data_IF_317371920756
#
_entry.id   IF_317371920756
#
_cell.length_a   1.000
_cell.length_b   1.000
_cell.length_c   1.000
_cell.angle_alpha   90.00
_cell.angle_beta   90.00
_cell.angle_gamma   90.00
#
_symmetry.space_group_name_H-M   'P 1'
#
loop_
_entity.id
_entity.type
_entity.pdbx_description
1 polymer ?
#
# COMPACT_ATOMS: atom_id res chain seq x y z
N UNK A 1 20.75 1.80 0.58
CA UNK A 1 20.19 0.37 0.42
C UNK A 1 20.61 -0.30 -0.88
N UNK A 2 20.84 -1.38 -0.75
CA UNK A 2 21.76 -2.33 -1.97
C UNK A 2 20.56 -3.73 -2.44
N UNK A 3 19.71 -3.34 -2.84
CA UNK A 3 18.19 -4.34 -3.60
C UNK A 3 19.21 -5.26 -4.17
N UNK A 4 19.08 -6.49 -4.19
CA UNK A 4 19.46 -7.08 -4.74
C UNK A 4 18.38 -8.32 -5.26
N UNK A 5 17.99 -8.78 -6.10
CA UNK A 5 16.94 -9.36 -7.33
C UNK A 5 17.64 -10.46 -7.94
N UNK A 6 17.11 -11.20 -7.32
CA UNK A 6 17.00 -12.71 -8.12
C UNK A 6 15.78 -13.52 -8.38
N UNK A 7 15.63 -13.95 -9.35
CA UNK A 7 14.23 -15.03 -9.98
C UNK A 7 13.60 -13.96 -10.18
N UNK A 8 12.03 -14.13 -11.01
CA UNK A 8 10.98 -13.69 -11.22
C UNK A 8 10.24 -13.67 -10.27
N UNK A 9 10.11 -12.61 -9.42
CA UNK A 9 9.84 -12.23 -8.05
C UNK A 9 8.48 -11.74 -8.23
N UNK A 10 7.40 -12.05 -7.38
CA UNK A 10 6.08 -11.39 -7.52
C UNK A 10 5.94 -9.89 -7.55
N UNK A 11 7.26 -9.42 -6.84
CA UNK A 11 6.99 -8.29 -6.66
C UNK A 11 8.09 -7.26 -8.07
N UNK A 12 8.08 -5.78 -8.44
CA UNK A 12 8.95 -5.01 -9.22
C UNK A 12 10.33 -4.63 -8.13
N UNK A 13 10.75 -4.20 -8.93
CA UNK A 13 11.68 -3.73 -7.49
C UNK A 13 11.43 -2.36 -7.11
N UNK A 14 10.62 -1.56 -7.79
CA UNK A 14 9.78 -0.26 -7.49
C UNK A 14 8.95 -0.63 -6.29
N UNK A 15 8.08 -1.81 -6.28
CA UNK A 15 6.91 -1.97 -5.20
C UNK A 15 7.83 -2.88 -3.70
N UNK A 16 8.78 -3.44 -4.14
CA UNK A 16 9.99 -3.50 -3.42
C UNK A 16 10.76 -2.58 -2.13
N UNK A 17 11.27 -1.78 -2.98
CA UNK A 17 11.75 -0.37 -2.53
C UNK A 17 10.29 0.11 -1.49
N UNK A 18 9.35 0.50 -2.23
CA UNK A 18 8.34 0.97 -1.58
C UNK A 18 7.90 0.39 -0.49
N UNK A 19 7.40 -0.87 -0.33
CA UNK A 19 7.01 -1.67 0.45
C UNK A 19 7.61 -1.59 2.19
N UNK A 20 9.27 -1.66 1.76
CA UNK A 20 10.17 -1.31 3.08
C UNK A 20 10.13 -0.16 2.89
N UNK A 21 10.04 0.98 2.63
CA UNK A 21 9.96 2.63 2.86
C UNK A 21 8.54 2.54 3.86
N UNK A 22 7.27 1.88 3.20
CA UNK A 22 6.00 2.09 4.30
C UNK A 22 6.36 0.83 5.48
N UNK A 23 6.71 0.31 5.09
CA UNK A 23 6.79 -0.83 6.72
C UNK A 23 8.08 0.40 7.36
N UNK A 24 9.10 0.87 6.94
CA UNK A 24 10.01 1.12 7.82
C UNK A 24 9.13 1.95 8.28
N UNK A 25 8.30 3.66 8.08
CA UNK A 25 7.94 4.43 8.03
C UNK A 25 6.71 3.87 9.32
N UNK A 26 6.44 3.22 8.83
CA UNK A 26 5.48 2.15 10.17
C UNK A 26 5.67 1.99 11.36
N UNK A 27 7.22 1.07 11.06
CA UNK A 27 8.25 0.44 12.63
C UNK A 27 8.49 1.56 13.16
N UNK A 28 8.94 2.66 12.20
CA UNK A 28 9.77 4.15 13.08
C UNK A 28 11.57 3.46 12.56
N UNK A 29 11.58 3.20 11.61
CA UNK A 29 12.99 2.76 11.03
C UNK A 29 13.19 3.56 9.80
N UNK A 30 14.36 4.27 10.17
CA UNK A 30 14.97 5.14 9.29
C UNK A 30 16.27 4.02 8.06
N UNK A 31 16.29 3.73 7.58
CA UNK A 31 16.84 2.61 6.60
C UNK A 31 17.84 3.05 6.01
N UNK A 32 18.13 4.28 5.79
CA UNK A 32 19.21 5.24 5.66
C UNK A 32 20.46 5.09 6.86
N UNK A 33 19.68 5.15 8.19
CA UNK A 33 20.52 5.53 9.18
C UNK A 33 20.53 4.42 9.83
N UNK A 34 20.80 2.85 9.48
CA UNK A 34 20.71 2.07 10.08
C UNK A 34 22.04 0.79 9.19
N UNK A 35 22.64 0.01 9.96
CA UNK A 35 23.84 -0.48 9.36
C UNK A 35 23.04 -1.94 9.69
N UNK A 36 22.18 -2.02 7.91
CA UNK A 36 21.55 -3.11 8.17
C UNK A 36 21.57 -3.58 6.72
N UNK A 37 20.99 -5.10 6.48
CA UNK A 37 20.96 -5.14 4.89
C UNK A 37 19.08 -5.90 4.81
N UNK A 38 18.72 -5.22 4.00
CA UNK A 38 17.25 -5.65 3.55
C UNK A 38 17.26 -6.46 2.17
N UNK A 39 16.60 -7.46 2.39
CA UNK A 39 16.67 -8.57 1.02
C UNK A 39 15.27 -9.20 1.12
N UNK A 40 14.74 -9.23 -0.26
CA UNK A 40 13.43 -9.75 -0.48
C UNK A 40 13.57 -10.91 -1.56
N UNK A 41 13.71 -12.35 -0.79
CA UNK A 41 14.24 -13.21 -1.45
C UNK A 41 14.76 -14.55 -0.45
N UNK A 42 16.07 -14.93 -1.01
CA UNK A 42 16.46 -16.33 -0.21
C UNK A 42 17.62 -15.69 1.11
N UNK A 43 17.28 -15.76 2.22
CA UNK A 43 18.61 -15.44 2.87
C UNK A 43 20.06 -15.31 1.86
N UNK A 44 20.99 -14.80 1.81
CA UNK A 44 22.34 -15.01 1.75
C UNK A 44 23.58 -15.94 2.62
N UNK A 45 23.94 -16.51 2.17
CA UNK A 45 24.72 -17.50 2.43
C UNK A 45 25.84 -16.86 3.78
N UNK A 46 26.46 -15.56 2.88
CA UNK A 46 27.44 -15.07 4.08
C UNK A 46 26.77 -13.87 4.24
N UNK A 47 26.91 -13.41 5.34
CA UNK A 47 26.34 -11.74 5.94
C UNK A 47 27.56 -11.04 6.93
N UNK A 48 28.20 -9.60 6.42
CA UNK A 48 28.78 -8.99 7.15
C UNK A 48 28.50 -8.40 8.32
N UNK A 49 26.68 -7.44 7.50
CA UNK A 49 26.42 -6.73 8.98
C UNK A 49 24.84 -7.76 9.11
N UNK A 50 24.46 -6.88 10.13
CA UNK A 50 22.77 -7.40 10.30
C UNK A 50 21.81 -7.54 9.23
N UNK A 51 21.08 -8.80 8.59
CA UNK A 51 20.58 -8.97 7.60
C UNK A 51 18.35 -9.14 8.07
N UNK A 52 17.88 -8.61 7.69
CA UNK A 52 16.54 -8.77 7.65
C UNK A 52 16.33 -9.37 6.28
N UNK A 53 15.67 -10.52 5.95
CA UNK A 53 15.55 -11.38 4.71
C UNK A 53 14.04 -11.51 4.65
N UNK A 54 12.81 -11.35 3.59
CA UNK A 54 11.44 -11.80 3.59
C UNK A 54 11.77 -12.30 2.20
N UNK A 55 10.81 -13.68 2.83
CA UNK A 55 10.81 -14.60 2.23
C UNK A 55 9.41 -14.10 0.96
N UNK A 56 9.76 -13.96 -0.24
CA UNK A 56 8.86 -13.62 -0.95
C UNK A 56 7.60 -14.55 -1.41
N UNK A 57 6.34 -14.28 -1.89
CA UNK A 57 5.26 -15.40 -1.72
C UNK A 57 5.30 -15.79 -3.72
N UNK A 58 5.08 -16.91 -3.68
CA UNK A 58 4.58 -17.78 -4.81
C UNK A 58 3.85 -16.79 -5.65
N UNK A 59 4.34 -16.51 -6.84
CA UNK A 59 3.26 -15.56 -7.76
C UNK A 59 1.51 -15.84 -7.54
N UNK A 60 1.19 -16.83 -7.42
CA UNK A 60 -0.50 -17.38 -7.78
C UNK A 60 -1.06 -16.99 -6.17
N UNK A 61 -0.34 -16.93 -5.34
CA UNK A 61 -0.80 -16.43 -3.93
C UNK A 61 -1.82 -15.17 -3.84
N UNK A 62 -1.66 -14.60 -4.42
CA UNK A 62 -2.60 -13.22 -4.35
C UNK A 62 -4.01 -13.90 -4.56
N UNK A 63 -4.21 -14.41 -6.17
CA UNK A 63 -5.58 -15.33 -6.45
C UNK A 63 -5.90 -16.65 -5.61
N UNK A 64 -5.14 -17.05 -4.89
CA UNK A 64 -5.08 -18.51 -3.89
C UNK A 64 -6.05 -17.59 -2.44
N UNK A 65 -5.97 -16.57 -2.37
CA UNK A 65 -6.19 -15.63 -1.26
C UNK A 65 -7.62 -15.96 -1.23
N UNK A 66 -7.98 -14.81 -2.40
CA UNK A 66 -9.13 -14.39 -3.11
C UNK A 66 -9.67 -15.10 -3.06
N UNK A 67 -9.51 -16.55 -3.62
CA UNK A 67 -10.51 -17.77 -3.71
C UNK A 67 -10.62 -18.68 -2.85
N UNK A 68 -9.77 -18.32 -1.46
CA UNK A 68 -9.80 -19.50 -0.17
C UNK A 68 -10.67 -19.21 0.31
N UNK A 69 -11.44 -20.81 0.69
CA UNK A 69 -12.63 -20.64 1.74
C UNK A 69 -12.68 -19.97 2.40
N UNK A 70 -13.33 -19.04 2.69
CA UNK A 70 -14.08 -18.30 4.09
C UNK A 70 -13.36 -18.70 5.75
N UNK A 71 -12.91 -17.91 6.20
CA UNK A 71 -12.04 -18.05 7.46
C UNK A 71 -11.28 -19.24 7.91
N UNK A 72 -10.52 -19.61 6.99
CA UNK A 72 -9.58 -20.65 6.48
C UNK A 72 -8.49 -19.96 6.80
N UNK A 73 -8.24 -18.46 6.63
CA UNK A 73 -6.91 -17.96 6.81
C UNK A 73 -5.49 -18.74 7.91
N UNK A 74 -4.06 -18.77 8.04
CA UNK A 74 -3.43 -18.36 9.35
C UNK A 74 -3.28 -17.94 10.27
N UNK A 75 -3.51 -18.21 11.45
CA UNK A 75 -3.67 -17.29 12.10
C UNK A 75 -2.78 -17.64 13.25
N UNK A 76 -1.32 -16.79 12.97
CA UNK A 76 -0.29 -17.35 14.46
C UNK A 76 -0.59 -16.88 15.91
N UNK A 77 -0.33 -17.51 16.82
CA UNK A 77 -0.77 -16.97 18.03
C UNK A 77 1.04 -15.71 18.38
N UNK A 78 0.85 -15.22 19.18
CA UNK A 78 2.03 -14.42 19.91
C UNK A 78 3.43 -14.74 20.04
N UNK A 79 3.61 -16.22 20.56
CA UNK A 79 4.61 -17.15 20.58
C UNK A 79 5.20 -17.62 19.28
N UNK A 80 4.79 -17.30 17.70
CA UNK A 80 4.77 -17.77 16.64
C UNK A 80 5.37 -16.95 15.72
N UNK A 81 5.14 -15.47 16.36
CA UNK A 81 5.40 -14.32 15.20
C UNK A 81 6.44 -13.18 16.06
N UNK A 82 6.48 -13.35 17.30
CA UNK A 82 7.16 -12.37 17.81
C UNK A 82 8.73 -12.56 18.72
N UNK A 83 9.63 -12.48 19.11
CA UNK A 83 10.92 -12.83 19.71
C UNK A 83 10.28 -12.71 21.67
N UNK A 84 10.81 -13.90 22.03
CA UNK A 84 10.43 -14.31 23.48
C UNK A 84 10.42 -12.69 24.65
N UNK A 85 9.16 -13.03 25.37
CA UNK A 85 9.07 -11.60 26.11
C UNK A 85 8.15 -10.80 25.61
N UNK A 86 8.11 -10.53 23.76
CA UNK A 86 7.20 -9.80 23.33
C UNK A 86 5.45 -9.88 23.31
N UNK A 87 4.61 -9.13 23.08
CA UNK A 87 3.42 -9.04 23.41
C UNK A 87 2.99 -8.58 21.92
N UNK A 88 1.52 -9.53 20.97
CA UNK A 88 1.25 -8.91 19.59
C UNK A 88 0.71 -7.61 20.34
N UNK A 89 0.20 -6.37 19.40
CA UNK A 89 0.04 -4.94 19.70
C UNK A 89 -1.32 -4.92 19.75
N UNK A 90 -2.16 -5.83 18.86
CA UNK A 90 -3.80 -6.22 19.29
C UNK A 90 -3.99 -7.54 18.93
N UNK A 91 -4.76 -7.93 19.68
CA UNK A 91 -5.36 -9.53 20.27
C UNK A 91 -4.52 -10.08 20.42
N UNK A 92 -4.70 -11.45 20.04
CA UNK A 92 -3.78 -12.66 20.47
C UNK A 92 -3.43 -13.43 19.39
N UNK A 93 -3.53 -12.96 18.66
CA UNK A 93 -3.00 -14.01 17.04
C UNK A 93 -2.66 -12.60 16.28
N UNK A 94 -2.07 -13.03 15.27
CA UNK A 94 -1.96 -12.60 13.89
C UNK A 94 -2.32 -13.09 12.46
N UNK A 95 -2.90 -12.68 11.71
CA UNK A 95 -3.18 -13.31 10.57
C UNK A 95 -2.43 -13.45 9.46
N UNK A 96 -2.01 -14.03 8.88
CA UNK A 96 -0.79 -14.48 7.81
C UNK A 96 -1.34 -14.46 6.48
N UNK A 97 -1.62 -13.05 5.32
CA UNK A 97 -2.00 -12.85 4.26
C UNK A 97 -1.03 -14.06 2.78
N UNK A 98 0.40 -13.77 3.13
CA UNK A 98 1.08 -14.58 2.22
C UNK A 98 2.14 -15.29 2.90
N UNK A 99 2.51 -16.63 2.55
CA UNK A 99 4.09 -17.15 3.13
C UNK A 99 4.54 -17.10 2.17
N UNK A 100 5.86 -16.93 2.22
CA UNK A 100 6.51 -17.30 1.13
C UNK A 100 7.00 -18.24 0.58
N UNK A 101 7.09 -18.34 -0.44
CA UNK A 101 7.70 -19.75 -1.16
C UNK A 101 8.73 -20.62 -0.87
N UNK A 102 7.93 -21.62 -0.25
CA UNK A 102 8.38 -23.22 0.50
C UNK A 102 8.93 -22.91 1.87
N UNK A 103 7.77 -21.38 2.58
CA UNK A 103 8.53 -20.95 3.84
C UNK A 103 7.86 -22.26 4.57
N UNK A 104 8.67 -22.09 6.10
CA UNK A 104 7.60 -23.04 7.35
C UNK A 104 6.44 -22.05 7.75
N UNK A 105 5.61 -22.67 7.79
CA UNK A 105 4.04 -22.23 7.86
C UNK A 105 3.46 -22.25 9.11
N UNK A 106 4.75 -22.53 10.34
CA UNK A 106 4.66 -22.24 11.80
C UNK A 106 5.39 -20.91 12.51
N UNK A 107 6.34 -20.40 12.17
CA UNK A 107 6.46 -19.55 12.73
C UNK A 107 6.45 -17.99 11.38
N UNK A 108 6.41 -16.91 11.93
CA UNK A 108 6.50 -15.58 11.45
C UNK A 108 7.64 -15.45 10.81
N UNK A 109 8.57 -15.25 12.04
CA UNK A 109 10.11 -15.29 11.51
C UNK A 109 10.76 -16.17 12.43
N UNK A 110 12.35 -16.24 11.93
CA UNK A 110 13.25 -17.05 12.68
C UNK A 110 14.58 -16.10 12.65
N UNK A 111 15.62 -16.64 13.41
CA UNK A 111 16.67 -16.37 13.37
C UNK A 111 17.87 -17.53 12.74
N UNK A 112 18.09 -17.46 11.80
CA UNK A 112 18.49 -18.31 10.91
C UNK A 112 20.40 -18.05 11.58
N UNK A 113 20.67 -16.75 11.96
CA UNK A 113 22.12 -17.22 12.73
C UNK A 113 21.71 -15.67 13.49
N UNK A 114 22.93 -15.50 14.58
CA UNK A 114 22.84 -13.88 14.94
C UNK A 114 22.80 -12.66 14.68
N UNK A 115 22.89 -12.32 13.54
CA UNK A 115 22.70 -11.29 12.54
C UNK A 115 21.68 -11.53 11.52
N UNK A 116 21.00 -12.57 11.16
CA UNK A 116 20.28 -12.84 10.44
C UNK A 116 18.43 -13.18 10.55
N UNK A 117 17.91 -12.21 10.65
CA UNK A 117 16.31 -12.62 10.33
C UNK A 117 15.86 -12.91 9.39
N UNK A 118 15.10 -14.00 9.45
CA UNK A 118 14.49 -14.53 8.07
C UNK A 118 13.25 -14.12 8.92
N UNK A 119 12.25 -13.60 7.89
CA UNK A 119 10.47 -13.40 7.72
C UNK A 119 10.02 -14.37 6.54
N UNK A 120 9.51 -15.55 7.39
CA UNK A 120 8.42 -16.27 6.51
C UNK A 120 7.22 -16.26 5.93
N UNK A 121 6.34 -14.79 6.13
CA UNK A 121 5.30 -14.49 5.47
C UNK A 121 5.94 -13.26 5.01
N UNK A 122 5.10 -13.16 3.81
CA UNK A 122 5.75 -12.03 2.48
C UNK A 122 4.54 -10.71 2.46
N UNK A 123 5.74 -9.78 3.81
CA UNK A 123 4.73 -8.73 4.39
C UNK A 123 5.13 -7.35 3.01
N UNK A 124 5.74 -7.91 2.34
CA UNK A 124 5.86 -6.62 1.17
C UNK A 124 4.70 -6.83 0.09
N UNK A 125 4.30 -8.15 -0.02
CA UNK A 125 3.29 -8.65 -1.21
C UNK A 125 2.40 -8.30 -0.39
N UNK A 126 2.02 -8.65 1.15
CA UNK A 126 0.65 -8.06 1.69
C UNK A 126 0.24 -6.82 2.19
N UNK A 127 1.64 -5.58 1.71
CA UNK A 127 1.56 -4.38 2.23
C UNK A 127 1.15 -3.58 0.66
N UNK A 128 1.49 -4.35 -0.23
CA UNK A 128 0.95 -4.15 -2.00
C UNK A 128 -0.53 -4.28 -1.97
N UNK A 129 -0.83 -5.24 -1.68
CA UNK A 129 -2.48 -6.42 -2.37
C UNK A 129 -2.99 -5.37 -0.71
N UNK A 130 -3.04 -5.04 0.08
CA UNK A 130 -3.47 -4.29 0.67
C UNK A 130 -3.94 -2.81 0.50
N UNK A 131 -3.18 -2.34 0.82
CA UNK A 131 -3.13 -0.47 -0.52
C UNK A 131 -3.64 -0.73 -1.29
N UNK A 132 -3.18 -1.38 -2.34
CA UNK A 132 -3.72 -1.14 -4.10
C UNK A 132 -4.86 -1.52 -4.01
N UNK A 133 -5.36 -2.31 -2.67
CA UNK A 133 -6.87 -2.69 -3.16
C UNK A 133 -7.10 -3.48 -4.78
N UNK A 134 -5.79 -4.58 -5.00
CA UNK A 134 -5.97 -4.95 -6.08
C UNK A 134 -7.49 -5.87 -6.03
N UNK A 135 -7.86 -6.71 -5.16
CA UNK A 135 -9.20 -7.56 -5.48
C UNK A 135 -10.04 -6.41 -6.38
N UNK A 136 -10.53 -5.07 -6.30
CA UNK A 136 -11.52 -4.11 -6.54
C UNK A 136 -11.23 -4.42 -8.16
N UNK A 137 -9.94 -4.63 -8.71
CA UNK A 137 -9.78 -4.39 -10.26
C UNK A 137 -9.56 -5.80 -11.20
N UNK A 138 -10.03 -6.86 -10.49
CA UNK A 138 -9.82 -7.88 -10.64
C UNK A 138 -11.54 -8.73 -10.01
N UNK A 139 -11.99 -8.44 -9.45
CA UNK A 139 -13.45 -8.79 -8.56
C UNK A 139 -14.40 -8.46 -10.25
N UNK A 140 -15.65 -9.45 -10.44
CA UNK A 140 -16.53 -9.46 -10.97
C UNK A 140 -17.40 -9.50 -10.94
N UNK A 141 -17.66 -9.61 -9.43
CA UNK A 141 -18.86 -8.99 -8.05
C UNK A 141 -18.95 -7.76 -7.78
N UNK A 142 -19.70 -7.17 -8.53
CA UNK A 142 -20.32 -5.50 -8.01
C UNK A 142 -21.85 -5.27 -7.21
N UNK A 143 -21.38 -4.55 -6.66
CA UNK A 143 -22.96 -4.32 -6.06
C UNK A 143 -24.06 -3.20 -7.03
N UNK A 144 -24.89 -3.13 -6.58
CA UNK A 144 -26.72 -2.81 -6.99
C UNK A 144 -25.77 -0.95 -8.32
N UNK A 145 -24.41 -0.57 -7.49
CA UNK A 145 -24.05 0.66 -7.56
C UNK A 145 -22.79 0.26 -8.47
N UNK A 146 -22.11 -0.80 -9.20
CA UNK A 146 -21.29 -1.19 -9.72
C UNK A 146 -19.78 -1.05 -8.89
N UNK A 147 -19.88 -0.91 -7.85
CA UNK A 147 -18.85 -1.27 -6.10
C UNK A 147 -18.62 -1.99 -5.97
N UNK A 148 -17.35 -2.87 -5.68
CA UNK A 148 -16.78 -3.71 -5.18
C UNK A 148 -17.32 -4.03 -3.31
N UNK A 149 -18.19 -4.84 -3.30
CA UNK A 149 -18.61 -4.71 -2.14
C UNK A 149 -17.61 -5.23 -1.20
N UNK A 150 -17.74 -4.70 0.29
CA UNK A 150 -16.78 -5.41 1.29
C UNK A 150 -16.68 -6.62 1.67
N UNK A 151 -17.78 -7.01 1.69
CA UNK A 151 -18.03 -8.32 2.03
C UNK A 151 -17.31 -9.88 1.22
N UNK A 152 -17.00 -9.16 -0.38
CA UNK A 152 -16.64 -9.65 -1.29
C UNK A 152 -14.67 -9.89 -0.78
N UNK A 153 -14.36 -8.65 -0.05
CA UNK A 153 -13.24 -8.62 0.41
C UNK A 153 -12.05 -9.78 0.69
N UNK A 154 -11.04 -10.07 0.70
CA UNK A 154 -10.17 -11.59 1.70
C UNK A 154 -10.33 -10.73 3.13
N UNK A 155 -10.43 -9.67 3.24
CA UNK A 155 -10.79 -9.03 4.93
C UNK A 155 -11.75 -9.07 5.56
N UNK A 156 -13.03 -9.03 5.06
CA UNK A 156 -14.38 -9.49 5.52
C UNK A 156 -13.88 -11.12 5.55
N UNK A 157 -13.34 -11.76 4.85
CA UNK A 157 -14.12 -13.54 4.01
C UNK A 157 -13.00 -13.57 5.25
N UNK A 158 -12.11 -13.02 5.68
CA UNK A 158 -11.19 -14.08 6.55
C UNK A 158 -11.13 -12.80 8.09
N UNK A 159 -12.14 -12.04 8.72
CA UNK A 159 -12.39 -12.18 9.71
C UNK A 159 -11.34 -10.69 10.32
N UNK A 160 -10.21 -9.83 9.37
CA UNK A 160 -9.72 -8.74 9.60
C UNK A 160 -9.81 -7.66 9.06
N UNK A 161 -11.03 -7.47 8.61
CA UNK A 161 -11.67 -6.06 8.24
C UNK A 161 -11.15 -5.01 9.36
N UNK A 162 -11.48 -5.27 10.74
CA UNK A 162 -11.73 -4.08 11.67
C UNK A 162 -9.80 -4.24 11.78
N UNK A 163 -8.73 -4.93 11.69
CA UNK A 163 -7.81 -4.84 11.88
C UNK A 163 -6.65 -4.33 11.30
N UNK A 164 -5.77 -3.17 11.10
CA UNK A 164 -4.66 -2.77 10.93
C UNK A 164 -3.87 -3.62 10.55
N UNK A 165 -3.80 -4.83 9.59
CA UNK A 165 -3.16 -5.58 9.70
C UNK A 165 -1.43 -5.15 9.03
N UNK A 166 -1.40 -4.66 8.05
CA UNK A 166 0.01 -4.07 7.50
C UNK A 166 0.88 -3.62 8.85
N UNK A 167 0.10 -2.47 9.62
CA UNK A 167 0.16 -1.83 10.90
C UNK A 167 0.96 -2.84 11.93
N UNK A 168 0.28 -3.99 11.82
CA UNK A 168 0.78 -5.08 13.22
C UNK A 168 1.55 -5.72 12.44
N UNK A 169 2.06 -5.88 11.17
CA UNK A 169 3.29 -6.33 10.62
C UNK A 169 4.22 -5.65 10.63
N UNK A 170 4.39 -4.11 10.77
CA UNK A 170 5.31 -2.69 11.14
C UNK A 170 6.11 -3.50 12.64
N UNK A 171 4.65 -3.30 13.53
CA UNK A 171 5.25 -2.98 14.56
C UNK A 171 5.93 -4.53 14.43
N UNK A 172 5.54 -5.92 14.64
CA UNK A 172 6.30 -6.97 14.23
C UNK A 172 7.59 -6.77 13.63
N UNK A 173 8.08 -6.14 12.54
CA UNK A 173 9.10 -5.84 11.92
C UNK A 173 9.80 -5.41 13.37
N UNK A 174 9.19 -3.89 13.32
CA UNK A 174 9.97 -3.58 14.98
C UNK A 174 10.40 -4.17 15.79
N UNK A 175 9.67 -5.10 16.57
CA UNK A 175 10.04 -6.19 17.64
C UNK A 175 11.44 -7.11 17.25
N UNK A 176 11.36 -7.54 15.51
CA UNK A 176 12.58 -8.17 15.53
C UNK A 176 13.55 -7.64 14.73
N UNK A 177 13.59 -6.17 14.81
CA UNK A 177 14.80 -5.15 14.38
C UNK A 177 14.86 -5.01 15.94
N UNK A 178 14.46 -4.13 16.71
CA UNK A 178 14.94 -4.83 18.46
C UNK A 178 16.01 -5.77 18.87
N UNK A 179 15.06 -6.53 18.51
CA UNK A 179 16.30 -8.07 18.87
C UNK A 179 17.09 -8.35 18.06
N UNK A 180 17.85 -8.05 16.45
CA UNK A 180 18.03 -7.75 15.53
C UNK A 180 19.88 -7.15 16.16
N UNK A 181 19.09 -5.89 16.54
CA UNK A 181 19.94 -4.46 16.45
C UNK A 181 19.78 -3.94 18.27
N UNK A 182 20.44 -4.34 19.36
CA UNK A 182 19.85 -4.33 20.44
C UNK A 182 20.22 -2.65 21.44
N UNK A 183 21.01 -1.92 20.15
CA UNK A 183 21.26 -0.42 20.56
C UNK A 183 20.30 0.59 19.53
N UNK A 184 19.58 -0.21 18.85
CA UNK A 184 18.37 0.70 18.09
C UNK A 184 17.12 0.73 18.83
N UNK A 185 16.87 2.03 18.91
CA UNK A 185 14.86 2.20 19.18
C UNK A 185 14.57 3.17 17.78
N UNK A 186 13.06 2.43 17.98
CA UNK A 186 12.15 3.11 16.90
C UNK A 186 12.09 4.70 16.95
N UNK A 187 12.04 5.11 15.66
CA UNK A 187 11.63 6.73 15.81
C UNK A 187 10.24 7.06 16.47
N UNK A 188 9.56 7.38 17.15
CA UNK A 188 8.41 7.85 17.92
C UNK A 188 7.37 8.79 16.57
N UNK A 189 6.17 7.81 16.20
CA UNK A 189 5.66 8.01 15.50
C UNK A 189 4.55 9.70 16.07
N UNK A 190 5.03 10.83 14.87
CA UNK A 190 4.06 12.07 15.84
C UNK A 190 2.54 11.91 14.73
N UNK A 191 1.74 12.26 15.35
CA UNK A 191 0.50 12.46 15.13
C UNK A 191 0.27 13.55 13.98
N UNK A 192 -0.45 13.49 12.90
CA UNK A 192 -0.55 14.01 12.08
C UNK A 192 -1.84 14.16 11.00
N UNK A 193 -2.64 15.64 11.35
CA UNK A 193 -4.09 15.47 10.27
C UNK A 193 -3.39 15.36 9.09
N UNK A 194 -3.99 14.68 8.20
CA UNK A 194 -3.44 14.79 6.47
C UNK A 194 -5.52 15.56 6.17
N UNK A 195 -5.91 16.05 5.87
CA UNK A 195 -7.22 16.52 5.34
C UNK A 195 -7.14 16.27 4.03
N UNK A 196 -7.96 15.15 3.82
CA UNK A 196 -7.97 14.40 2.14
C UNK A 196 -10.16 14.79 2.16
N UNK A 197 -10.22 15.37 0.91
CA UNK A 197 -11.59 15.98 0.81
C UNK A 197 -11.64 14.73 -0.98
N UNK A 198 -12.32 14.39 -1.20
CA UNK A 198 -12.65 13.60 -2.43
C UNK A 198 -13.75 14.34 -2.99
N UNK A 199 -12.96 14.65 -4.70
CA UNK A 199 -13.92 15.44 -5.23
C UNK A 199 -14.29 14.87 -6.87
N UNK A 200 -15.17 14.59 -6.20
CA UNK A 200 -16.29 13.57 -7.70
C UNK A 200 -16.70 14.79 -8.50
N UNK A 201 -16.69 15.85 -8.45
CA UNK A 201 -16.60 16.91 -9.32
C UNK A 201 -15.70 18.21 -9.37
N UNK A 202 -15.18 18.34 -10.47
CA UNK A 202 -14.28 19.55 -10.01
C UNK A 202 -15.33 21.30 -10.57
N UNK A 203 -16.43 20.69 -11.23
CA UNK A 203 -17.29 21.87 -11.43
C UNK A 203 -18.67 21.11 -10.99
N UNK A 204 -19.04 22.18 -10.33
CA UNK A 204 -20.98 21.58 -9.82
C UNK A 204 -21.67 22.20 -11.35
N UNK A 205 -21.53 22.44 -12.06
CA UNK A 205 -22.23 22.68 -13.82
C UNK A 205 -21.32 22.55 -14.57
N UNK A 206 -21.39 21.32 -15.33
CA UNK A 206 -21.19 21.21 -16.31
C UNK A 206 -21.96 22.14 -17.42
N UNK A 207 -21.52 23.08 -18.68
CA UNK A 207 -22.74 23.42 -19.73
C UNK A 207 -23.36 22.77 -19.74
N UNK A 208 -24.23 22.51 -19.73
CA UNK A 208 -25.40 21.27 -20.38
C UNK A 208 -25.46 21.88 -22.16
N UNK A 209 -25.25 20.65 -22.83
CA UNK A 209 -24.82 20.78 -24.28
C UNK A 209 -25.81 21.63 -24.58
N UNK A 210 -25.24 22.88 -25.01
CA UNK A 210 -26.34 23.57 -26.15
C UNK A 210 -26.79 24.58 -25.52
N UNK A 211 -27.24 25.11 -24.12
CA UNK A 211 -27.94 26.33 -23.35
C UNK A 211 -27.10 27.37 -23.76
N UNK A 212 -27.13 28.47 -24.86
CA UNK A 212 -26.77 29.72 -24.90
C UNK A 212 -27.67 30.33 -23.91
N UNK A 213 -26.91 30.58 -22.49
CA UNK A 213 -27.38 31.85 -21.70
C UNK A 213 -27.26 33.25 -22.55
N UNK A 214 -28.14 33.75 -23.23
CA UNK A 214 -28.35 35.17 -23.82
C UNK A 214 -27.77 36.29 -22.70
N UNK A 215 -26.62 36.30 -22.33
CA UNK A 215 -25.49 37.27 -21.83
C UNK A 215 -24.12 36.43 -21.11
N UNK A 216 -23.87 35.15 -21.50
CA UNK A 216 -23.28 34.77 -20.35
C UNK A 216 -21.87 35.14 -21.09
N UNK A 217 -21.75 35.01 -22.80
CA UNK A 217 -20.68 35.48 -23.40
C UNK A 217 -20.28 36.81 -23.83
N UNK A 218 -21.87 37.70 -23.73
CA UNK A 218 -21.47 39.40 -23.46
C UNK A 218 -21.09 39.73 -22.38
N UNK A 219 -21.33 39.08 -21.42
CA UNK A 219 -20.19 39.73 -20.04
C UNK A 219 -18.80 39.32 -20.41
N UNK A 220 -18.27 38.22 -20.53
CA UNK A 220 -17.31 38.01 -20.79
C UNK A 220 -16.47 38.54 -21.83
N UNK A 221 -17.32 39.41 -22.85
CA UNK A 221 -16.88 40.10 -24.39
C UNK A 221 -16.34 41.27 -23.50
N UNK A 222 -17.81 42.30 -22.71
CA UNK A 222 -18.01 43.24 -21.87
C UNK A 222 -16.65 43.17 -20.83
N UNK A 223 -16.07 42.25 -20.17
CA UNK A 223 -15.17 42.09 -19.09
C UNK A 223 -13.64 42.45 -19.88
N UNK A 224 -13.60 42.15 -20.97
CA UNK A 224 -12.29 41.86 -21.82
C UNK A 224 -12.09 42.97 -22.35
N UNK A 225 -13.23 43.91 -23.17
CA UNK A 225 -13.16 45.45 -23.68
C UNK A 225 -13.13 46.05 -22.74
N UNK A 226 -13.31 46.10 -21.66
CA UNK A 226 -13.24 47.27 -20.07
C UNK A 226 -11.49 47.17 -19.68
N UNK A 227 -11.06 45.84 -19.94
CA UNK A 227 -9.74 45.80 -19.91
C UNK A 227 -8.63 45.96 -20.82
N UNK A 228 -9.33 46.31 -22.18
CA UNK A 228 -8.60 47.46 -22.54
C UNK A 228 -7.39 46.08 -23.76
N UNK A 229 -8.20 44.95 -24.18
CA UNK A 229 -7.61 43.91 -25.17
C UNK A 229 -8.02 44.07 -26.47
N UNK A 230 -7.00 44.15 -26.91
CA UNK A 230 -6.98 44.09 -28.75
C UNK A 230 -8.19 43.15 -29.53
N UNK A 231 -8.99 44.03 -30.44
CA UNK A 231 -10.10 43.10 -30.92
C UNK A 231 -9.68 41.84 -31.50
N UNK A 232 -8.31 41.66 -32.01
CA UNK A 232 -8.00 40.52 -32.47
C UNK A 232 -7.59 39.43 -31.74
N UNK A 233 -7.74 39.78 -30.58
CA UNK A 233 -7.71 38.82 -29.28
C UNK A 233 -9.08 38.05 -29.01
N UNK A 234 -9.90 38.81 -29.15
CA UNK A 234 -11.74 38.54 -28.73
C UNK A 234 -11.92 37.43 -29.93
N UNK A 235 -11.38 37.83 -31.17
CA UNK A 235 -12.14 37.00 -32.21
C UNK A 235 -11.42 35.25 -31.80
N UNK A 236 -10.63 35.22 -31.12
CA UNK A 236 -10.37 33.71 -30.46
C UNK A 236 -11.05 32.65 -29.55
N UNK A 237 -11.40 34.13 -28.53
CA UNK A 237 -12.19 33.70 -27.74
C UNK A 237 -13.77 33.14 -27.71
N UNK A 238 -14.03 34.19 -28.94
CA UNK A 238 -15.60 33.45 -29.45
C UNK A 238 -15.10 32.32 -30.41
N UNK A 239 -14.10 31.70 -30.95
CA UNK A 239 -13.66 30.64 -31.26
C UNK A 239 -13.60 29.62 -30.55
N UNK A 240 -13.27 29.57 -29.38
CA UNK A 240 -13.33 28.82 -28.08
C UNK A 240 -14.27 28.27 -27.46
N UNK A 241 -15.31 29.60 -27.20
CA UNK A 241 -17.00 29.07 -27.03
C UNK A 241 -17.60 28.63 -27.87
N UNK A 242 -17.26 28.60 -29.47
CA UNK A 242 -17.71 27.83 -30.56
C UNK A 242 -17.49 26.37 -30.59
N UNK A 243 -16.26 26.06 -30.06
CA UNK A 243 -16.19 24.64 -30.19
C UNK A 243 -16.21 23.28 -29.46
N UNK A 244 -17.95 23.05 -29.71
CA UNK A 244 -18.24 21.55 -29.64
C UNK A 244 -19.29 21.21 -30.25
N UNK A 245 -18.84 21.16 -31.41
CA UNK A 245 -19.54 19.86 -32.72
C UNK A 245 -18.60 19.05 -33.24
N UNK A 246 -18.08 17.72 -32.59
CA UNK A 246 -18.10 16.75 -32.85
C UNK A 246 -17.97 15.56 -32.13
#
# INVERSE_FOLDING_TARGET
>A
MTIRLDTQLPLTSGAVAWGWQLLGERAGADWEGLNLDLVYGASPAKVERPTVCIAPAAPESWRNLVQKTEATLDWLPAAAVLPAGEALPIGDQLPILFWGDGAIRAQFATLISERVCQIHADILGAAVFMVSRWEETVSDSLDEHGRFPASASAAWRHRFLDRPVIDEYALVLQAWLRHLLPGWQPEPRRFTVQLSHDIDGLRRFTPERGIWRPGGGLRALAREALNGRPLAQLRDTLRDIGYSRR
#
